data_IF_723834169321
#
_entry.id   IF_723834169321
#
_cell.length_a   1.000
_cell.length_b   1.000
_cell.length_c   1.000
_cell.angle_alpha   90.00
_cell.angle_beta   90.00
_cell.angle_gamma   90.00
#
_symmetry.space_group_name_H-M   'P 1'
#
loop_
_entity.id
_entity.type
_entity.pdbx_description
1 polymer ?
#
# COMPACT_ATOMS: atom_id res chain seq x y z
N UNK A 1 12.48 25.21 25.15
CA UNK A 1 11.64 24.08 25.14
C UNK A 1 10.57 24.81 23.99
N UNK A 2 10.31 23.99 23.12
CA UNK A 2 9.43 24.23 21.61
C UNK A 2 9.72 22.81 20.71
N UNK A 3 9.58 21.75 20.95
CA UNK A 3 8.42 21.10 20.54
C UNK A 3 8.15 21.27 18.89
N UNK A 4 9.36 20.31 18.77
CA UNK A 4 9.23 19.92 16.70
C UNK A 4 7.64 18.71 16.72
N UNK A 5 6.48 18.92 16.34
CA UNK A 5 5.92 18.04 16.09
C UNK A 5 5.85 16.98 15.14
N UNK A 6 5.25 15.79 15.12
CA UNK A 6 6.10 14.38 14.65
C UNK A 6 5.41 14.80 13.10
N UNK A 7 6.86 14.59 12.44
CA UNK A 7 6.12 14.30 10.98
C UNK A 7 5.60 13.30 10.77
N UNK A 8 4.25 13.46 10.75
CA UNK A 8 3.20 12.02 10.23
C UNK A 8 3.39 12.23 8.69
N UNK A 9 4.36 11.86 7.98
CA UNK A 9 5.03 11.64 6.61
C UNK A 9 3.63 10.91 6.15
N UNK A 10 2.44 11.71 5.30
CA UNK A 10 1.64 10.71 4.34
C UNK A 10 1.89 10.99 2.83
N UNK A 11 2.34 9.56 2.40
CA UNK A 11 2.57 9.73 0.80
C UNK A 11 1.34 9.15 0.39
N UNK A 12 1.02 10.44 -0.82
CA UNK A 12 -0.47 10.16 -1.70
C UNK A 12 -0.02 9.98 -2.84
N UNK A 13 -0.83 9.98 -3.62
CA UNK A 13 -0.67 9.37 -5.55
C UNK A 13 0.73 9.33 -5.46
N UNK A 14 1.54 8.04 -5.42
CA UNK A 14 2.08 6.98 -6.15
C UNK A 14 1.81 6.05 -7.24
N UNK A 15 2.12 6.42 -8.44
CA UNK A 15 1.63 5.81 -9.36
C UNK A 15 2.69 4.65 -9.65
N UNK A 16 2.30 2.56 -9.73
CA UNK A 16 2.98 2.06 -10.43
C UNK A 16 2.42 1.78 -11.88
N UNK A 17 3.25 1.42 -12.66
CA UNK A 17 2.95 0.89 -13.65
C UNK A 17 3.76 -0.33 -14.02
N UNK A 18 3.81 -1.41 -14.49
CA UNK A 18 4.32 -2.49 -14.69
C UNK A 18 4.08 -2.82 -16.47
N UNK A 19 5.37 -2.95 -17.04
CA UNK A 19 5.28 -3.34 -18.59
C UNK A 19 4.38 -4.75 -18.60
N UNK A 20 4.73 -4.64 -20.02
CA UNK A 20 3.71 -5.73 -20.45
C UNK A 20 4.65 -7.29 -20.25
N UNK A 21 5.70 -6.90 -19.62
CA UNK A 21 6.58 -8.29 -19.11
C UNK A 21 7.28 -7.82 -17.86
N UNK A 22 7.33 -6.83 -17.51
CA UNK A 22 7.57 -6.66 -15.91
C UNK A 22 7.07 -7.17 -14.84
N UNK A 23 7.90 -7.21 -13.53
CA UNK A 23 7.35 -7.72 -12.53
C UNK A 23 7.79 -6.77 -11.35
N UNK A 24 7.32 -6.18 -10.42
CA UNK A 24 7.39 -5.18 -10.27
C UNK A 24 6.71 -5.84 -8.23
N UNK A 25 7.53 -5.08 -7.05
CA UNK A 25 7.05 -5.69 -6.35
C UNK A 25 8.15 -4.34 -5.48
N UNK A 26 6.72 -4.32 -4.43
CA UNK A 26 6.68 -3.31 -2.97
C UNK A 26 7.09 -3.37 -2.11
N UNK A 27 7.96 -2.72 -0.89
CA UNK A 27 8.32 -3.69 0.39
C UNK A 27 7.74 -2.20 1.10
N UNK A 28 6.77 -2.07 2.16
CA UNK A 28 6.26 -0.55 2.70
C UNK A 28 7.19 -1.30 3.99
N UNK A 29 7.38 0.14 4.88
CA UNK A 29 8.19 0.08 6.14
C UNK A 29 7.37 -1.11 7.24
N UNK A 30 6.54 -1.12 6.98
CA UNK A 30 5.81 -2.13 8.42
C UNK A 30 6.31 -3.80 7.55
N UNK A 31 7.05 -4.31 6.23
CA UNK A 31 7.40 -5.19 5.72
C UNK A 31 6.11 -5.83 4.97
N UNK A 32 5.17 -5.24 4.79
CA UNK A 32 3.76 -5.44 4.18
C UNK A 32 4.65 -5.56 2.40
N UNK A 33 4.09 -6.67 1.80
CA UNK A 33 4.88 -6.59 0.59
C UNK A 33 3.60 -6.30 -0.32
N UNK A 34 3.82 -5.64 -2.13
CA UNK A 34 3.05 -5.59 -2.89
C UNK A 34 3.44 -5.95 -3.97
N UNK A 35 3.61 -7.39 -4.33
CA UNK A 35 3.38 -7.59 -5.89
C UNK A 35 2.80 -7.54 -6.94
N UNK A 36 3.23 -7.00 -7.92
CA UNK A 36 2.52 -6.70 -9.17
C UNK A 36 2.99 -7.42 -10.55
N UNK A 37 1.97 -8.00 -11.03
CA UNK A 37 2.65 -8.78 -12.72
C UNK A 37 2.53 -8.16 -13.86
N UNK A 38 2.70 -8.86 -14.34
CA UNK A 38 2.69 -8.56 -16.05
C UNK A 38 1.56 -7.38 -16.33
N UNK A 39 1.61 -6.15 -17.23
CA UNK A 39 0.13 -5.51 -17.71
C UNK A 39 -0.57 -4.81 -16.71
N UNK A 40 0.09 -4.89 -15.06
CA UNK A 40 -0.91 -4.58 -14.02
C UNK A 40 -0.28 -2.62 -13.81
N UNK A 41 -1.82 -2.26 -12.99
CA UNK A 41 -1.63 -1.19 -13.16
C UNK A 41 -2.02 -0.57 -11.64
N UNK A 42 -1.49 -0.43 -10.61
CA UNK A 42 -1.58 -0.20 -9.46
C UNK A 42 -1.42 1.59 -8.64
N UNK A 43 -1.86 2.08 -8.02
CA UNK A 43 -1.57 3.50 -7.51
C UNK A 43 -1.89 3.43 -5.90
N UNK A 44 -0.93 3.85 -5.36
CA UNK A 44 -0.89 4.40 -3.68
C UNK A 44 -1.66 5.14 -3.23
N UNK A 45 -3.17 5.18 -3.23
CA UNK A 45 -3.91 6.43 -2.96
C UNK A 45 -3.62 6.88 -1.29
N UNK A 46 -3.41 6.49 -0.61
CA UNK A 46 -2.97 6.89 0.89
C UNK A 46 -2.24 5.82 1.10
N UNK A 47 -0.99 6.63 2.10
CA UNK A 47 -0.12 5.95 2.70
C UNK A 47 0.01 6.69 4.23
N UNK A 48 -0.46 6.19 5.36
CA UNK A 48 -0.01 6.96 6.48
C UNK A 48 0.52 6.42 7.68
N UNK A 49 1.68 6.33 8.46
CA UNK A 49 2.41 5.70 8.95
C UNK A 49 1.98 6.17 10.19
N UNK A 50 2.23 5.69 11.17
CA UNK A 50 2.76 6.37 13.05
C UNK A 50 4.12 6.56 12.96
N UNK A 51 4.51 7.47 13.65
CA UNK A 51 6.20 7.65 14.59
C UNK A 51 6.76 6.26 14.98
N UNK A 52 5.87 5.04 15.11
CA UNK A 52 6.18 3.92 15.32
C UNK A 52 6.86 3.02 14.17
N UNK A 53 6.74 3.34 13.20
CA UNK A 53 6.67 2.60 11.73
C UNK A 53 5.58 1.64 11.56
N UNK A 54 4.85 1.94 12.17
CA UNK A 54 3.30 1.09 12.03
C UNK A 54 2.57 1.82 10.80
N UNK A 55 1.97 1.07 10.51
CA UNK A 55 0.55 1.73 8.87
C UNK A 55 -0.37 2.06 9.12
N UNK A 56 -1.00 2.86 9.63
CA UNK A 56 -1.96 3.90 10.24
C UNK A 56 -3.41 3.14 8.94
N UNK A 57 -3.06 3.75 7.73
CA UNK A 57 -4.05 3.69 6.70
C UNK A 57 -3.60 3.09 5.37
N UNK A 58 -3.19 2.51 4.62
CA UNK A 58 -2.67 2.33 3.29
C UNK A 58 -4.12 1.90 2.31
N UNK A 59 -4.13 2.49 1.49
CA UNK A 59 -5.04 2.52 0.15
C UNK A 59 -4.61 2.67 -0.88
N UNK A 60 -4.65 1.49 -1.27
CA UNK A 60 -3.88 0.52 -2.86
C UNK A 60 -5.15 0.63 -3.98
N UNK A 61 -5.14 1.33 -5.10
CA UNK A 61 -5.93 1.34 -6.34
C UNK A 61 -5.33 0.38 -7.57
N UNK A 62 -5.99 -0.87 -7.73
CA UNK A 62 -5.62 -1.58 -8.42
C UNK A 62 -6.41 -1.87 -9.19
N UNK A 63 -6.21 -0.86 -10.82
CA UNK A 63 -6.86 -0.60 -11.85
C UNK A 63 -6.72 -1.88 -12.93
N UNK A 64 -6.08 -2.97 -13.17
CA UNK A 64 -5.87 -4.04 -13.82
C UNK A 64 -4.67 -5.23 -13.44
N UNK A 65 -4.71 -5.92 -14.07
CA UNK A 65 -3.62 -7.15 -14.43
C UNK A 65 -3.73 -8.35 -12.68
N UNK A 66 -2.83 -9.06 -12.52
CA UNK A 66 -2.45 -9.39 -11.54
C UNK A 66 -1.54 -8.53 -10.34
N UNK A 67 -2.09 -9.20 -9.00
CA UNK A 67 -1.40 -8.64 -8.13
C UNK A 67 -1.34 -9.26 -6.53
N UNK A 68 -0.32 -9.55 -5.49
CA UNK A 68 0.05 -10.45 -4.36
C UNK A 68 0.34 -9.25 -2.94
N UNK A 69 -0.67 -9.39 -2.24
CA UNK A 69 -0.60 -8.56 -1.01
C UNK A 69 -0.08 -9.58 -0.08
N UNK A 70 0.96 -9.33 1.16
CA UNK A 70 1.15 -9.75 1.61
C UNK A 70 1.06 -9.01 3.03
N UNK A 71 0.59 -8.88 3.80
CA UNK A 71 0.35 -7.78 4.58
C UNK A 71 1.66 -7.96 6.09
N UNK A 72 2.32 -7.08 6.32
CA UNK A 72 3.25 -6.86 7.47
C UNK A 72 2.57 -6.92 8.89
N UNK A 73 3.62 -6.19 9.72
CA UNK A 73 2.98 -5.86 10.99
C UNK A 73 2.00 -5.10 11.58
N UNK A 74 1.58 -4.42 10.56
CA UNK A 74 0.37 -3.36 11.20
C UNK A 74 -0.97 -3.99 11.11
N UNK A 75 -2.10 -4.22 11.74
CA UNK A 75 -3.32 -4.69 11.99
C UNK A 75 -4.02 -5.05 10.36
N UNK A 76 -4.60 -5.61 9.91
CA UNK A 76 -5.16 -6.29 8.87
C UNK A 76 -6.20 -4.86 8.48
N UNK A 77 -6.89 -4.32 9.10
CA UNK A 77 -8.10 -2.85 9.13
C UNK A 77 -7.10 -1.62 8.54
N UNK A 78 -5.94 -1.82 8.82
CA UNK A 78 -5.23 -0.26 7.82
C UNK A 78 -5.26 -0.70 6.61
N UNK A 79 -5.32 -1.39 6.35
CA UNK A 79 -5.37 -1.99 4.92
C UNK A 79 -6.18 -2.06 4.19
N UNK A 80 -6.12 -1.43 2.56
CA UNK A 80 -7.06 -1.19 1.30
C UNK A 80 -7.19 -1.42 0.25
N UNK A 81 -7.77 -2.67 0.07
CA UNK A 81 -6.82 -2.73 -1.82
C UNK A 81 -8.59 -1.49 -2.62
N UNK A 82 -8.36 -1.07 -3.36
CA UNK A 82 -9.50 -0.83 -3.90
C UNK A 82 -9.16 -1.37 -5.93
N UNK A 83 -10.82 -2.24 -6.49
CA UNK A 83 -10.43 -2.59 -7.31
C UNK A 83 -11.96 -1.76 -8.39
N UNK A 84 -11.88 -1.60 -9.40
CA UNK A 84 -12.73 -1.53 -10.34
C UNK A 84 -13.86 -2.82 -10.31
N UNK A 85 -13.83 -3.93 -9.89
CA UNK A 85 -14.54 -4.78 -9.35
C UNK A 85 -15.44 -4.61 -8.19
N UNK A 86 -14.77 -3.72 -7.07
CA UNK A 86 -14.70 -3.32 -6.10
C UNK A 86 -13.82 -3.79 -5.02
N UNK A 87 -14.04 -3.11 -3.28
CA UNK A 87 -13.10 -3.19 -2.33
C UNK A 87 -12.86 -4.23 -1.75
N UNK A 88 -11.59 -4.79 -1.32
CA UNK A 88 -10.98 -5.73 -0.86
C UNK A 88 -10.77 -5.46 0.58
N UNK A 89 -11.11 -5.18 1.77
CA UNK A 89 -10.56 -5.03 2.95
C UNK A 89 -9.58 -6.39 3.40
N UNK A 90 -8.60 -6.10 3.94
CA UNK A 90 -7.91 -7.14 4.48
C UNK A 90 -8.26 -7.51 5.85
N UNK A 91 -8.70 -8.43 6.25
CA UNK A 91 -9.37 -9.07 7.35
C UNK A 91 -8.96 -10.30 8.22
N UNK A 92 -8.06 -10.71 8.89
CA UNK A 92 -7.77 -11.30 9.78
C UNK A 92 -5.86 -11.99 9.12
N UNK A 93 -5.33 -11.77 9.87
CA UNK A 93 -3.84 -12.62 9.75
C UNK A 93 -3.31 -12.38 10.78
#
# INVERSE_FOLDING_TARGET
GSGFRPFCAAMAAERISTSNSGLGQFVFLDGTKLAVGWGSSVVIDKYIFNDDNSVKKLTIRAAKGTFRWISGSSPSSAYQIVTPAGTIGVRGT
#
